data_IF_779368817599
#
_entry.id   IF_779368817599
#
_cell.length_a   1.000
_cell.length_b   1.000
_cell.length_c   1.000
_cell.angle_alpha   90.00
_cell.angle_beta   90.00
_cell.angle_gamma   90.00
#
_symmetry.space_group_name_H-M   'P 1'
#
loop_
_entity.id
_entity.type
_entity.pdbx_description
1 polymer ?
#
# COMPACT_ATOMS: atom_id res chain seq x y z
N UNK A 1 25.15 5.75 -27.64
CA UNK A 1 25.47 6.19 -26.36
C UNK A 1 24.11 6.27 -25.34
N UNK A 2 23.39 5.23 -24.83
CA UNK A 2 22.13 5.41 -24.08
C UNK A 2 22.48 4.75 -22.63
N UNK A 3 21.85 5.60 -21.61
CA UNK A 3 22.33 5.38 -20.27
C UNK A 3 20.84 5.16 -19.63
N UNK A 4 20.66 3.52 -18.66
CA UNK A 4 19.37 3.40 -18.25
C UNK A 4 19.40 3.45 -16.75
N UNK A 5 18.82 4.17 -16.36
CA UNK A 5 18.09 4.88 -15.01
C UNK A 5 17.26 3.49 -14.90
N UNK A 6 17.02 2.92 -13.69
CA UNK A 6 16.31 2.04 -12.59
C UNK A 6 16.36 2.52 -11.19
N UNK A 7 15.04 2.34 -10.93
CA UNK A 7 15.06 2.18 -9.07
C UNK A 7 14.80 1.14 -8.70
N UNK A 8 15.07 0.24 -8.97
CA UNK A 8 15.44 -1.62 -8.28
C UNK A 8 16.65 -2.29 -9.53
N UNK A 9 17.30 -3.18 -8.96
CA UNK A 9 18.14 -4.06 -10.13
C UNK A 9 17.35 -4.89 -10.79
N UNK A 10 17.68 -4.43 -12.32
CA UNK A 10 17.24 -5.30 -13.48
C UNK A 10 17.42 -6.63 -13.08
N UNK A 11 15.74 -7.74 -12.56
CA UNK A 11 15.94 -8.69 -12.50
C UNK A 11 16.88 -9.97 -13.18
N UNK A 12 17.73 -11.39 -12.57
CA UNK A 12 18.38 -11.66 -12.98
C UNK A 12 17.08 -13.18 -13.58
N UNK A 13 16.10 -13.54 -13.02
CA UNK A 13 14.90 -14.47 -13.09
C UNK A 13 14.60 -14.20 -14.27
N UNK A 14 13.99 -15.58 -15.27
CA UNK A 14 13.09 -15.49 -16.42
C UNK A 14 11.56 -15.56 -15.52
N UNK A 15 11.08 -15.37 -15.12
CA UNK A 15 9.41 -15.26 -14.75
C UNK A 15 7.90 -15.43 -15.69
N UNK A 16 7.11 -14.81 -15.15
CA UNK A 16 6.38 -14.20 -16.85
C UNK A 16 6.58 -13.65 -17.88
N UNK A 17 7.55 -13.19 -17.50
CA UNK A 17 8.56 -11.83 -18.65
C UNK A 17 9.88 -12.41 -18.35
N UNK A 18 10.73 -12.33 -19.85
CA UNK A 18 12.26 -12.86 -20.18
C UNK A 18 12.86 -11.22 -19.03
N UNK A 19 14.07 -11.77 -18.47
CA UNK A 19 14.83 -11.27 -17.17
C UNK A 19 15.58 -9.95 -18.28
N UNK A 20 15.16 -8.54 -17.31
CA UNK A 20 15.32 -7.45 -17.65
C UNK A 20 16.94 -7.37 -17.63
N UNK A 21 17.31 -8.05 -17.06
CA UNK A 21 19.07 -7.92 -16.89
C UNK A 21 19.99 -8.91 -18.10
N UNK A 22 19.16 -10.13 -18.90
CA UNK A 22 19.55 -10.44 -20.22
C UNK A 22 19.23 -9.57 -21.33
N UNK A 23 18.12 -8.81 -21.09
CA UNK A 23 17.59 -8.32 -22.20
C UNK A 23 18.37 -6.97 -22.55
N UNK A 24 19.50 -6.36 -21.27
CA UNK A 24 19.82 -5.43 -21.46
C UNK A 24 21.45 -5.56 -21.60
N UNK A 25 21.85 -6.63 -21.49
CA UNK A 25 22.68 -7.41 -21.80
C UNK A 25 22.76 -7.30 -23.04
N UNK A 26 21.47 -7.98 -24.09
CA UNK A 26 21.64 -7.80 -25.53
C UNK A 26 22.05 -6.45 -26.09
N UNK A 27 21.15 -5.81 -25.83
CA UNK A 27 20.82 -3.96 -26.18
C UNK A 27 22.02 -3.05 -25.83
N UNK A 28 23.03 -3.74 -24.83
CA UNK A 28 24.31 -3.16 -24.32
C UNK A 28 23.98 -1.67 -24.38
N UNK A 29 23.30 -1.19 -23.40
CA UNK A 29 23.53 0.05 -22.73
C UNK A 29 24.71 0.76 -22.75
N UNK A 30 25.27 1.97 -22.72
CA UNK A 30 27.00 2.40 -22.41
C UNK A 30 26.83 1.97 -21.04
N UNK A 31 25.85 2.33 -20.18
CA UNK A 31 25.69 2.21 -18.84
C UNK A 31 24.83 2.01 -17.83
N UNK A 32 24.31 1.40 -16.96
CA UNK A 32 23.15 1.19 -15.87
C UNK A 32 23.15 2.00 -14.63
N UNK A 33 22.37 2.40 -14.40
CA UNK A 33 22.81 2.84 -12.83
C UNK A 33 21.42 3.06 -12.01
N UNK A 34 21.48 2.17 -11.22
CA UNK A 34 20.75 1.61 -10.07
C UNK A 34 20.63 2.46 -8.64
N UNK A 35 18.74 2.30 -8.38
CA UNK A 35 19.05 3.30 -7.43
C UNK A 35 19.49 1.89 -5.80
N UNK A 36 18.33 1.31 -6.02
CA UNK A 36 18.65 -0.19 -4.71
C UNK A 36 18.78 -1.59 -5.49
N UNK A 37 19.54 -2.02 -4.46
CA UNK A 37 19.70 -3.78 -5.15
C UNK A 37 18.29 -4.44 -4.73
N UNK A 38 17.92 -5.33 -5.43
CA UNK A 38 17.31 -6.44 -5.21
C UNK A 38 17.11 -7.29 -4.12
N UNK A 39 16.77 -7.16 -3.22
CA UNK A 39 16.86 -8.11 -1.69
C UNK A 39 15.97 -9.51 -2.21
N UNK A 40 15.16 -9.44 -3.10
CA UNK A 40 14.80 -10.62 -3.37
C UNK A 40 15.99 -12.04 -4.17
N UNK A 41 15.97 -12.97 -3.38
CA UNK A 41 16.95 -13.72 -3.81
C UNK A 41 16.41 -14.26 -4.78
N UNK A 42 15.04 -14.75 -5.36
CA UNK A 42 14.85 -14.91 -6.75
C UNK A 42 15.29 -14.01 -7.80
N UNK A 43 15.42 -13.15 -7.54
CA UNK A 43 15.44 -11.97 -8.37
C UNK A 43 16.92 -11.32 -8.79
N UNK A 44 16.84 -11.27 -7.53
CA UNK A 44 18.93 -10.53 -7.48
C UNK A 44 19.42 -11.61 -8.35
N UNK A 45 20.72 -10.36 -9.04
CA UNK A 45 21.62 -11.42 -9.53
C UNK A 45 22.11 -10.57 -11.12
N UNK A 46 21.22 -9.58 -11.54
CA UNK A 46 21.01 -8.76 -12.40
C UNK A 46 22.59 -7.63 -12.95
N UNK A 47 22.97 -7.01 -11.65
CA UNK A 47 23.90 -6.46 -11.83
C UNK A 47 25.49 -7.44 -12.19
N UNK A 48 25.91 -8.93 -11.56
CA UNK A 48 26.68 -9.60 -12.43
C UNK A 48 26.24 -9.95 -13.53
N UNK A 49 25.28 -10.30 -14.29
CA UNK A 49 25.09 -10.29 -15.74
C UNK A 49 25.59 -9.41 -16.06
N UNK A 50 25.01 -7.75 -15.92
CA UNK A 50 25.24 -6.90 -16.71
C UNK A 50 26.82 -6.49 -16.84
N UNK A 51 27.35 -6.83 -15.50
CA UNK A 51 29.17 -6.21 -15.52
C UNK A 51 30.27 -7.47 -16.59
N UNK A 52 29.17 -8.77 -16.60
CA UNK A 52 29.86 -9.64 -17.21
C UNK A 52 29.90 -9.48 -18.76
N UNK A 53 28.97 -8.82 -19.24
CA UNK A 53 28.21 -8.67 -20.28
C UNK A 53 28.72 -7.04 -20.55
N UNK A 54 29.90 -6.96 -20.01
CA UNK A 54 30.94 -5.26 -20.44
C UNK A 54 30.06 -3.99 -19.77
N UNK A 55 28.61 -4.47 -19.32
CA UNK A 55 27.73 -3.11 -19.62
C UNK A 55 28.68 -1.95 -17.91
N UNK A 56 28.96 -0.83 -17.93
CA UNK A 56 28.74 -0.05 -16.86
C UNK A 56 27.87 0.11 -16.15
N UNK A 57 28.02 -0.67 -14.74
CA UNK A 57 26.71 -0.60 -14.01
C UNK A 57 27.25 0.51 -12.71
N UNK A 58 26.51 0.99 -12.11
CA UNK A 58 26.50 2.35 -10.88
C UNK A 58 25.16 1.53 -10.15
N UNK A 59 25.18 1.45 -9.03
CA UNK A 59 24.25 1.39 -8.08
C UNK A 59 24.43 2.08 -6.75
N UNK A 60 23.35 2.15 -5.80
CA UNK A 60 23.90 2.78 -4.89
C UNK A 60 23.28 4.71 -5.05
N UNK A 61 22.42 4.64 -5.90
CA UNK A 61 22.92 6.57 -6.12
C UNK A 61 21.16 6.32 -5.75
N UNK A 62 20.86 7.60 -5.10
CA UNK A 62 19.79 8.01 -4.56
C UNK A 62 19.15 6.85 -3.62
N UNK A 63 19.94 6.29 -3.14
CA UNK A 63 19.35 4.41 -2.33
C UNK A 63 17.86 4.91 -1.29
N UNK A 64 18.28 6.01 -1.11
CA UNK A 64 17.39 6.39 0.85
C UNK A 64 15.76 6.80 -0.55
N UNK A 65 15.66 7.73 -1.33
CA UNK A 65 14.56 7.81 -2.05
C UNK A 65 14.09 6.74 -2.60
N UNK A 66 15.23 6.10 -3.73
CA UNK A 66 14.70 4.37 -4.04
C UNK A 66 13.72 3.30 -2.72
N UNK A 67 15.04 3.45 -1.62
CA UNK A 67 13.82 2.69 -0.52
C UNK A 67 12.61 3.30 -0.42
N UNK A 68 12.37 4.37 -0.08
CA UNK A 68 11.25 4.92 0.27
C UNK A 68 10.14 5.06 -0.44
N UNK A 69 10.14 5.29 -2.42
CA UNK A 69 9.59 4.41 -3.50
C UNK A 69 9.06 2.76 -3.10
N UNK A 70 10.31 2.18 -3.03
CA UNK A 70 10.02 0.91 -2.54
C UNK A 70 9.67 0.24 -1.57
N UNK A 71 9.30 1.08 -0.54
CA UNK A 71 8.68 0.19 0.75
C UNK A 71 7.90 -0.25 0.92
N UNK A 72 6.63 -0.17 0.16
CA UNK A 72 5.74 -1.65 0.37
C UNK A 72 6.55 -2.90 -0.12
N UNK A 73 7.03 -3.08 -1.56
CA UNK A 73 7.82 -3.90 -1.71
C UNK A 73 8.86 -4.65 -0.88
N UNK A 74 9.93 -3.99 -0.28
CA UNK A 74 10.51 -4.51 0.43
C UNK A 74 9.74 -5.51 1.61
N UNK A 75 9.09 -4.52 2.13
CA UNK A 75 8.25 -5.16 3.01
C UNK A 75 7.44 -6.67 3.24
N UNK A 76 6.94 -6.73 1.32
CA UNK A 76 6.08 -7.97 1.21
C UNK A 76 7.86 -8.89 0.82
N UNK A 77 8.71 -8.38 0.53
CA UNK A 77 10.36 -9.62 0.39
C UNK A 77 10.50 -9.87 1.58
N UNK A 78 10.36 -8.94 2.66
CA UNK A 78 10.88 -9.13 4.09
C UNK A 78 10.01 -10.21 5.22
N UNK A 79 8.90 -9.81 5.24
CA UNK A 79 8.20 -10.84 6.05
C UNK A 79 6.97 -11.19 5.28
N UNK A 80 6.93 -11.04 4.00
CA UNK A 80 5.52 -11.96 3.34
C UNK A 80 4.12 -10.86 3.24
N UNK A 81 4.27 -10.12 3.79
CA UNK A 81 2.76 -8.99 3.90
C UNK A 81 3.39 -7.49 4.15
N UNK A 82 2.65 -6.40 3.37
CA UNK A 82 2.86 -5.19 3.78
C UNK A 82 1.64 -4.44 4.53
N UNK A 83 1.39 -3.78 5.07
CA UNK A 83 -0.19 -3.74 5.54
C UNK A 83 0.15 -2.13 6.36
N UNK A 84 -0.69 -1.28 5.34
CA UNK A 84 -1.18 0.07 5.03
C UNK A 84 -2.88 0.59 5.63
N UNK A 85 -2.29 1.46 6.92
CA UNK A 85 -3.61 1.95 7.48
C UNK A 85 -3.71 3.33 6.74
N UNK A 86 -5.33 3.05 5.89
CA UNK A 86 -5.66 4.40 5.37
C UNK A 86 -6.60 4.92 6.11
N UNK A 87 -6.13 6.50 6.41
CA UNK A 87 -7.48 7.70 6.25
C UNK A 87 -7.43 8.75 5.60
N UNK A 88 -9.11 9.34 6.01
CA UNK A 88 -9.20 10.71 5.28
C UNK A 88 -9.49 11.44 5.88
N UNK A 89 -8.88 12.79 6.25
CA UNK A 89 -9.33 13.76 7.22
C UNK A 89 -9.14 15.59 6.43
N UNK A 90 -9.51 16.67 7.18
CA UNK A 90 -9.36 17.43 6.80
C UNK A 90 -8.61 18.36 7.21
N UNK A 91 -8.15 19.63 6.88
CA UNK A 91 -6.83 19.92 7.32
C UNK A 91 -7.12 21.08 8.92
N UNK A 92 -7.96 20.34 9.42
CA UNK A 92 -8.04 20.48 10.95
C UNK A 92 -8.00 19.49 11.72
N UNK A 93 -7.95 18.28 11.05
CA UNK A 93 -7.77 17.07 11.50
C UNK A 93 -9.20 16.51 11.66
N UNK A 94 -10.06 16.90 11.25
CA UNK A 94 -11.43 16.10 11.70
C UNK A 94 -11.59 15.35 10.70
N UNK A 95 -12.56 14.04 10.38
CA UNK A 95 -12.86 12.91 9.61
C UNK A 95 -14.12 12.24 9.69
N UNK A 96 -14.78 13.15 10.30
CA UNK A 96 -16.67 13.18 10.24
C UNK A 96 -17.41 14.06 9.31
N UNK A 97 -18.85 14.13 9.28
CA UNK A 97 -19.60 15.37 8.83
C UNK A 97 -19.29 14.83 7.24
N UNK A 98 -19.53 13.60 6.02
CA UNK A 98 -19.87 13.83 4.85
C UNK A 98 -18.81 13.13 4.54
N UNK A 99 -18.93 13.51 2.68
CA UNK A 99 -17.74 12.86 2.19
C UNK A 99 -16.13 13.79 1.95
N UNK A 100 -15.01 13.32 2.77
CA UNK A 100 -14.10 14.22 3.14
C UNK A 100 -13.05 14.17 1.54
N UNK A 101 -12.59 12.89 1.00
CA UNK A 101 -12.09 12.56 -0.43
C UNK A 101 -12.93 13.29 -1.20
N UNK A 102 -11.73 13.61 -2.44
CA UNK A 102 -12.35 14.17 -3.71
C UNK A 102 -12.54 12.77 -4.22
N UNK A 103 -13.46 12.99 -5.53
CA UNK A 103 -13.39 12.07 -6.01
C UNK A 103 -12.25 10.88 -6.48
N UNK A 104 -10.99 12.12 -7.17
CA UNK A 104 -9.37 11.38 -7.43
C UNK A 104 -9.33 10.53 -6.35
N UNK A 105 -9.30 10.52 -4.95
CA UNK A 105 -8.34 10.60 -4.14
C UNK A 105 -9.66 9.12 -3.98
N UNK A 106 -10.52 9.45 -4.22
CA UNK A 106 -11.43 8.07 -4.08
C UNK A 106 -11.38 7.04 -5.09
N UNK A 107 -11.44 7.65 -6.01
CA UNK A 107 -10.61 6.22 -7.06
C UNK A 107 -9.47 5.49 -7.16
N UNK A 108 -8.39 6.95 -6.37
CA UNK A 108 -6.94 6.03 -6.03
C UNK A 108 -7.74 5.15 -4.79
N UNK A 109 -8.11 5.24 -3.93
CA UNK A 109 -8.58 4.22 -2.90
C UNK A 109 -9.03 2.82 -3.77
N UNK A 110 -10.25 2.90 -4.54
CA UNK A 110 -10.25 2.03 -5.67
C UNK A 110 -9.32 0.66 -6.16
N UNK A 111 -8.45 1.86 -6.65
CA UNK A 111 -7.61 1.19 -7.05
C UNK A 111 -6.85 0.53 -6.39
N UNK A 112 -6.21 0.68 -5.04
CA UNK A 112 -5.38 0.29 -4.30
C UNK A 112 -6.46 -1.29 -3.97
N UNK A 113 -7.50 -1.18 -3.66
CA UNK A 113 -8.48 -1.90 -3.15
C UNK A 113 -8.09 -2.98 -4.33
N UNK A 114 -8.31 -2.71 -5.55
CA UNK A 114 -8.34 -4.13 -6.73
C UNK A 114 -7.04 -4.47 -6.46
N UNK A 115 -6.14 -3.98 -5.79
CA UNK A 115 -4.70 -4.65 -5.81
C UNK A 115 -4.68 -5.56 -4.63
N UNK A 116 -5.35 -5.17 -3.64
CA UNK A 116 -4.90 -5.62 -2.24
C UNK A 116 -5.57 -7.07 -1.95
N UNK A 117 -4.40 -7.80 -1.10
CA UNK A 117 -5.49 -9.16 -0.80
C UNK A 117 -6.56 -9.10 0.26
N UNK A 118 -6.25 -8.24 1.20
CA UNK A 118 -7.79 -8.22 2.35
C UNK A 118 -7.73 -6.87 2.47
N UNK A 119 -8.84 -6.07 3.09
CA UNK A 119 -9.18 -5.27 3.41
C UNK A 119 -9.58 -5.31 5.50
N UNK A 120 -9.25 -4.50 6.26
CA UNK A 120 -9.10 -5.18 7.79
C UNK A 120 -9.84 -4.04 8.45
N UNK A 121 -10.80 -4.45 8.84
CA UNK A 121 -12.15 -3.47 9.42
C UNK A 121 -12.61 -3.30 10.85
N UNK A 122 -13.28 -2.87 11.38
CA UNK A 122 -13.90 -3.08 12.69
C UNK A 122 -15.88 -3.60 12.16
N UNK A 123 -15.30 -4.22 13.09
CA UNK A 123 -17.15 -4.58 12.93
C UNK A 123 -18.01 -3.09 13.37
N UNK A 124 -17.44 -2.66 14.67
CA UNK A 124 -18.35 -1.01 14.61
C UNK A 124 -18.27 -0.41 13.54
N UNK A 125 -17.18 0.09 12.90
CA UNK A 125 -17.19 0.84 11.54
C UNK A 125 -18.40 0.07 10.20
N UNK A 126 -18.38 -1.44 10.05
CA UNK A 126 -19.62 -1.98 9.72
C UNK A 126 -21.20 -1.75 9.59
N UNK A 127 -21.39 -1.19 11.24
CA UNK A 127 -22.22 -1.35 11.62
C UNK A 127 -23.08 0.02 11.61
N UNK A 128 -22.02 0.89 12.14
CA UNK A 128 -21.95 2.77 11.63
C UNK A 128 -22.25 2.97 10.25
N UNK A 129 -21.64 2.03 8.84
CA UNK A 129 -21.24 2.79 7.68
C UNK A 129 -22.00 2.01 7.14
N UNK A 130 -21.83 0.76 6.65
CA UNK A 130 -22.76 -0.13 5.95
C UNK A 130 -21.70 -0.21 4.58
N UNK A 131 -20.80 -0.38 4.97
CA UNK A 131 -19.40 -0.08 3.63
C UNK A 131 -19.72 -0.93 2.72
N UNK A 132 -19.39 -0.80 1.11
CA UNK A 132 -19.11 -1.65 0.44
C UNK A 132 -18.04 -2.58 0.46
N UNK A 133 -17.08 -1.83 0.22
CA UNK A 133 -15.51 -1.99 0.80
C UNK A 133 -15.10 -2.62 -0.72
N UNK A 134 -15.38 -2.57 -1.85
CA UNK A 134 -15.22 -2.79 -3.22
C UNK A 134 -14.18 -2.13 -4.37
N UNK A 135 -14.11 -2.34 -5.18
CA UNK A 135 -13.62 -1.80 -6.21
C UNK A 135 -14.06 -1.13 -7.42
N UNK A 136 -15.36 -1.15 -7.19
CA UNK A 136 -16.40 -0.84 -8.75
C UNK A 136 -16.08 0.38 -9.16
N UNK A 137 -15.32 1.73 -8.90
CA UNK A 137 -15.07 2.58 -9.23
C UNK A 137 -13.94 2.27 -10.92
N UNK A 138 -13.37 1.61 -10.75
CA UNK A 138 -11.84 1.38 -11.05
C UNK A 138 -12.14 -0.27 -12.15
N UNK A 139 -13.22 -0.95 -11.96
CA UNK A 139 -13.25 -2.63 -11.84
C UNK A 139 -12.06 -3.20 -11.50
N UNK A 140 -12.42 -4.82 -11.31
CA UNK A 140 -11.44 -5.15 -10.81
C UNK A 140 -11.54 -5.88 -9.97
N UNK A 141 -10.61 -7.20 -9.38
CA UNK A 141 -11.31 -8.02 -7.90
C UNK A 141 -11.62 -7.28 -6.82
N UNK A 142 -12.68 -7.54 -5.83
CA UNK A 142 -12.40 -6.81 -4.61
C UNK A 142 -11.80 -7.44 -3.59
N UNK A 143 -11.20 -7.34 -2.59
CA UNK A 143 -10.44 -7.73 -2.00
C UNK A 143 -11.07 -8.32 -0.79
N UNK A 144 -10.65 -9.21 0.11
CA UNK A 144 -11.54 -10.23 0.86
C UNK A 144 -11.27 -8.96 1.90
N UNK A 145 -12.58 -9.51 3.34
CA UNK A 145 -12.72 -9.02 4.49
C UNK A 145 -12.71 -9.34 5.77
N UNK A 146 -11.31 -9.13 6.08
CA UNK A 146 -11.02 -9.57 7.53
C UNK A 146 -11.84 -8.48 8.51
N UNK A 147 -12.75 -9.20 9.46
CA UNK A 147 -13.43 -8.65 10.20
C UNK A 147 -12.76 -8.79 12.10
N UNK A 148 -12.53 -7.45 12.18
CA UNK A 148 -12.25 -7.53 13.85
C UNK A 148 -13.18 -7.11 14.59
N UNK A 149 -13.87 -8.16 15.21
CA UNK A 149 -15.11 -8.67 16.04
C UNK A 149 -15.40 -9.75 16.34
N UNK A 150 -16.70 -10.00 16.98
CA UNK A 150 -17.52 -11.23 16.89
C UNK A 150 -18.50 -11.09 15.68
N UNK A 151 -18.67 -12.61 15.03
CA UNK A 151 -19.56 -12.74 13.85
C UNK A 151 -21.15 -12.93 14.34
N UNK A 152 -21.57 -13.26 14.91
CA UNK A 152 -22.48 -13.81 15.66
C UNK A 152 -23.47 -12.63 15.46
N UNK A 153 -23.20 -11.03 15.42
CA UNK A 153 -23.94 -10.09 15.30
C UNK A 153 -24.54 -9.34 14.43
N UNK A 154 -23.84 -9.76 12.82
CA UNK A 154 -23.87 -9.11 11.52
C UNK A 154 -25.02 -9.74 10.74
N UNK A 155 -25.89 -8.50 9.99
CA UNK A 155 -26.86 -9.02 9.40
C UNK A 155 -26.05 -9.61 8.16
N UNK A 156 -26.78 -10.72 7.58
CA UNK A 156 -26.12 -10.74 6.08
C UNK A 156 -26.61 -10.27 5.09
N UNK A 157 -27.88 -9.04 5.25
CA UNK A 157 -27.92 -8.06 4.14
C UNK A 157 -27.00 -6.83 3.96
N UNK A 158 -26.23 -7.00 5.06
CA UNK A 158 -24.65 -5.97 5.10
C UNK A 158 -24.16 -5.34 3.84
N UNK A 159 -23.36 -4.83 3.36
CA UNK A 159 -22.83 -4.57 1.91
C UNK A 159 -21.55 -5.12 2.01
N UNK A 160 -20.78 -5.45 3.23
CA UNK A 160 -19.64 -6.58 3.13
C UNK A 160 -19.77 -7.47 2.27
N UNK A 161 -20.93 -8.45 2.36
CA UNK A 161 -21.40 -9.92 1.78
C UNK A 161 -21.94 -9.72 0.46
N UNK A 162 -22.28 -8.49 0.00
CA UNK A 162 -22.71 -8.64 -1.68
C UNK A 162 -21.77 -8.54 -2.41
N UNK A 163 -20.44 -8.26 -2.35
CA UNK A 163 -19.75 -8.59 -3.28
C UNK A 163 -19.02 -10.42 -3.01
N UNK A 164 -19.01 -10.87 -4.61
CA UNK A 164 -18.26 -12.22 -4.76
C UNK A 164 -16.58 -11.64 -3.76
N UNK A 165 -16.30 -12.80 -2.29
CA UNK A 165 -14.72 -12.28 -1.31
C UNK A 165 -15.45 -13.08 -0.54
N UNK A 166 -14.69 -13.11 0.20
CA UNK A 166 -14.40 -14.10 1.61
C UNK A 166 -14.37 -12.92 2.40
N UNK A 167 -14.89 -13.50 3.55
CA UNK A 167 -15.34 -12.18 4.64
C UNK A 167 -14.94 -13.15 6.07
N UNK A 168 -13.64 -13.40 6.60
CA UNK A 168 -13.48 -13.42 7.88
C UNK A 168 -13.61 -12.52 9.12
N UNK A 169 -13.93 -13.53 10.20
CA UNK A 169 -14.49 -12.74 11.77
C UNK A 169 -12.84 -13.17 12.65
N UNK A 170 -12.66 -12.64 13.72
CA UNK A 170 -11.68 -12.54 13.85
C UNK A 170 -11.74 -11.56 15.24
N UNK A 171 -11.53 -12.29 16.45
CA UNK A 171 -10.92 -11.42 17.95
C UNK A 171 -9.71 -10.70 17.94
N UNK A 172 -8.87 -11.29 17.09
CA UNK A 172 -7.23 -11.05 17.44
C UNK A 172 -6.51 -11.08 15.98
N UNK A 173 -6.23 -10.20 15.68
CA UNK A 173 -5.21 -10.35 14.69
C UNK A 173 -3.93 -10.94 14.35
N UNK A 174 -3.74 -11.27 15.84
CA UNK A 174 -2.50 -12.58 15.56
C UNK A 174 -3.02 -14.27 15.35
N UNK A 175 -3.77 -14.24 15.10
CA UNK A 175 -4.43 -15.36 14.44
C UNK A 175 -4.86 -15.53 13.22
N UNK A 176 -4.61 -14.49 12.22
CA UNK A 176 -4.60 -14.41 11.00
C UNK A 176 -3.18 -14.21 10.33
N UNK A 177 -2.48 -15.04 9.65
CA UNK A 177 -1.64 -14.55 8.60
C UNK A 177 -2.09 -14.45 7.65
N UNK A 178 -1.19 -13.10 7.73
CA UNK A 178 -1.54 -11.91 6.54
C UNK A 178 -0.18 -12.06 5.23
N UNK A 179 -0.81 -12.02 3.95
CA UNK A 179 0.52 -12.13 2.67
C UNK A 179 0.11 -11.23 1.93
N UNK A 180 1.06 -10.26 1.12
CA UNK A 180 0.54 -9.65 -0.01
C UNK A 180 0.50 -8.11 0.44
N UNK A 181 -0.74 -7.50 0.09
CA UNK A 181 -0.65 -5.84 0.13
C UNK A 181 -2.06 -5.94 1.13
N UNK A 182 -2.26 -5.35 2.25
CA UNK A 182 -3.40 -5.35 3.15
C UNK A 182 -3.88 -3.86 3.51
N UNK A 183 -4.98 -3.33 3.46
CA UNK A 183 -5.43 -2.20 3.88
C UNK A 183 -6.36 -2.21 5.28
N UNK A 184 -5.96 -1.44 6.16
CA UNK A 184 -6.55 -1.16 7.85
C UNK A 184 -7.52 0.52 7.05
N UNK A 185 -8.65 0.22 7.17
CA UNK A 185 -9.77 0.96 7.49
C UNK A 185 -10.75 1.55 8.29
N UNK A 186 -10.78 2.50 8.93
CA UNK A 186 -11.18 3.01 10.48
C UNK A 186 -11.42 4.33 11.07
N UNK A 187 -11.82 4.69 11.98
CA UNK A 187 -11.81 5.99 12.45
C UNK A 187 -10.50 5.81 13.88
N UNK A 188 -10.89 7.07 14.53
CA UNK A 188 -10.00 7.17 15.50
C UNK A 188 -9.86 5.58 16.37
N UNK A 189 -10.77 5.53 17.08
CA UNK A 189 -10.66 4.27 18.30
C UNK A 189 -10.08 3.01 17.39
N UNK A 190 -10.19 2.53 16.61
CA UNK A 190 -10.04 1.80 15.33
C UNK A 190 -8.49 2.20 15.45
N UNK A 191 -8.05 3.27 14.78
CA UNK A 191 -6.61 3.25 14.50
C UNK A 191 -5.88 3.17 15.92
N UNK A 192 -6.15 3.70 16.91
CA UNK A 192 -5.50 3.62 18.23
C UNK A 192 -5.49 2.00 18.66
N UNK A 193 -6.17 1.14 17.81
CA UNK A 193 -6.22 -0.51 18.16
C UNK A 193 -4.82 -0.82 17.59
N UNK A 194 -4.95 -0.51 16.37
CA UNK A 194 -4.12 -1.36 14.82
C UNK A 194 -2.81 -0.54 14.73
N UNK A 195 -2.65 0.52 15.18
CA UNK A 195 -1.30 1.11 14.88
C UNK A 195 0.02 1.36 15.03
N UNK A 196 0.11 -0.51 16.08
CA UNK A 196 1.28 -1.27 16.26
C UNK A 196 1.32 -2.14 15.20
N UNK A 197 0.18 -2.67 14.31
CA UNK A 197 0.11 -3.58 13.49
C UNK A 197 0.20 -3.20 11.80
N UNK A 198 0.45 -1.97 11.90
CA UNK A 198 0.55 -1.42 10.19
C UNK A 198 2.25 -1.20 10.52
N UNK A 199 2.51 -0.81 8.83
CA UNK A 199 3.67 -0.68 8.04
C UNK A 199 3.97 0.84 7.53
N UNK A 200 2.59 0.95 7.30
CA UNK A 200 2.46 2.76 6.99
C UNK A 200 1.42 3.35 6.85
N UNK A 201 1.13 4.69 7.16
CA UNK A 201 -0.33 5.35 6.96
C UNK A 201 -0.04 5.99 5.79
N UNK A 202 -1.45 5.78 5.23
CA UNK A 202 -1.86 6.65 4.31
C UNK A 202 -2.77 7.68 4.53
N UNK A 203 -2.17 9.01 4.60
CA UNK A 203 -3.81 10.05 4.59
C UNK A 203 -4.20 11.14 3.43
N UNK A 204 -5.03 10.68 3.22
CA UNK A 204 -5.91 11.94 2.23
C UNK A 204 -6.22 12.87 3.25
N UNK A 205 -5.75 13.94 2.61
CA UNK A 205 -6.02 15.39 3.19
C UNK A 205 -6.54 16.10 2.36
N UNK A 206 -7.88 16.40 2.61
CA UNK A 206 -8.60 17.34 2.02
C UNK A 206 -8.58 18.58 2.41
N UNK A 207 -8.03 19.89 1.52
CA UNK A 207 -8.04 21.14 2.04
C UNK A 207 -9.46 22.21 2.16
N UNK A 208 -9.81 21.80 3.20
CA UNK A 208 -10.63 22.17 4.21
C UNK A 208 -11.37 21.97 5.06
N UNK A 209 -11.87 22.81 5.72
CA UNK A 209 -12.02 22.41 7.43
C UNK A 209 -13.18 22.24 7.99
N UNK A 210 -13.62 21.43 8.55
CA UNK A 210 -15.18 21.55 9.30
C UNK A 210 -15.09 20.89 10.67
N UNK A 211 -16.21 21.41 11.52
CA UNK A 211 -15.90 21.00 12.80
C UNK A 211 -16.10 19.22 12.76
N UNK A 212 -15.93 18.52 13.66
CA UNK A 212 -16.19 17.26 13.79
C UNK A 212 -14.75 16.57 14.88
N UNK A 213 -15.14 15.20 15.27
CA UNK A 213 -13.98 14.59 16.00
C UNK A 213 -12.42 14.97 14.91
N UNK A 214 -11.57 14.83 16.09
CA UNK A 214 -10.36 14.38 14.96
C UNK A 214 -9.42 13.45 15.78
N UNK A 215 -7.86 12.66 15.26
CA UNK A 215 -7.78 11.43 15.78
C UNK A 215 -7.06 12.23 17.16
N UNK A 216 -7.08 11.37 17.91
CA UNK A 216 -6.42 12.22 19.05
C UNK A 216 -5.21 11.45 19.73
N UNK A 217 -4.69 10.12 18.90
CA UNK A 217 -3.80 9.09 19.23
C UNK A 217 -2.30 10.10 19.15
N UNK A 218 -1.67 9.91 20.10
CA UNK A 218 0.09 9.86 19.09
C UNK A 218 0.55 9.09 18.27
N UNK A 219 1.18 9.48 17.19
CA UNK A 219 1.42 8.83 16.32
C UNK A 219 2.69 9.71 15.82
N UNK A 220 4.14 8.57 15.67
CA UNK A 220 5.24 9.24 15.36
C UNK A 220 5.31 8.67 14.15
N UNK A 221 6.49 9.22 13.19
CA UNK A 221 7.00 8.48 12.03
C UNK A 221 7.75 9.84 10.60
N UNK A 222 7.78 8.72 9.42
CA UNK A 222 8.73 9.83 8.78
C UNK A 222 7.82 9.64 7.04
N UNK A 223 7.46 10.64 6.52
CA UNK A 223 7.35 11.13 5.34
C UNK A 223 8.20 10.13 4.42
N UNK A 224 7.13 8.92 3.80
CA UNK A 224 8.23 8.63 2.62
C UNK A 224 7.82 8.99 1.54
N UNK A 225 6.19 9.25 1.01
CA UNK A 225 6.14 10.40 -0.24
C UNK A 225 4.96 10.99 0.08
N UNK A 226 4.82 11.97 -0.81
CA UNK A 226 3.81 13.00 -0.94
C UNK A 226 3.38 12.93 -2.80
N UNK A 227 2.02 13.29 -2.83
CA UNK A 227 1.81 13.27 -3.95
C UNK A 227 0.26 13.95 -3.53
N UNK A 228 -0.11 15.25 -4.91
CA UNK A 228 -1.33 15.92 -5.15
C UNK A 228 -2.31 14.83 -5.98
N UNK A 229 -3.39 14.45 -5.18
CA UNK A 229 -4.23 13.40 -6.34
C UNK A 229 -6.21 14.39 -6.54
N UNK A 230 -6.15 15.21 -7.09
CA UNK A 230 -7.30 15.74 -7.19
C UNK A 230 -6.62 17.16 -6.62
N UNK A 231 -7.57 17.55 -6.04
CA UNK A 231 -7.34 18.60 -4.89
C UNK A 231 -6.72 17.92 -3.36
N UNK A 232 -7.03 17.42 -3.30
CA UNK A 232 -6.20 16.46 -1.95
C UNK A 232 -4.44 16.28 -2.20
N UNK A 233 -4.15 16.07 -0.86
CA UNK A 233 -2.66 15.98 -0.75
C UNK A 233 -3.07 14.47 -0.12
N UNK A 234 -2.23 13.30 -0.73
CA UNK A 234 -1.59 11.75 -0.23
C UNK A 234 -0.45 11.96 0.22
N UNK A 235 -0.35 11.56 1.75
CA UNK A 235 1.00 11.57 2.57
C UNK A 235 0.83 10.23 3.08
N UNK A 236 1.78 9.47 2.56
CA UNK A 236 2.62 8.29 2.89
C UNK A 236 3.30 8.46 4.15
N UNK A 237 3.40 7.74 5.06
CA UNK A 237 4.35 8.07 6.12
C UNK A 237 4.59 6.55 7.19
N UNK A 238 6.06 6.04 7.03
CA UNK A 238 5.44 4.90 7.65
C UNK A 238 6.37 5.24 8.74
N UNK A 239 6.19 4.61 10.09
CA UNK A 239 5.72 4.43 11.41
C UNK A 239 7.61 3.83 11.84
N UNK A 240 7.73 5.09 12.55
CA UNK A 240 8.94 4.90 13.48
C UNK A 240 9.13 3.74 14.13
#
# INVERSE_FOLDING_TARGET
NTKIFVTLEPCAHSGKTPSCARLLSVLKPSEVIISHKDINKSASGGIEILKSSGIKVQYGILENKGRDLLFPFLCICEKSSFILYKIAQRLNGSFENGVISSKDSMIYSHKMRSIANNIIISQKTILDDNPLLDSRLVGGKSPNVIVIGKENKLDENLNIFKANREVVFTDNMDKITLSGFNIIEGGANFFDFMKDKMDCLLVFLAPNMQKGRNFFSTFDGRILHSQRIGRDIALWIQKD
#
